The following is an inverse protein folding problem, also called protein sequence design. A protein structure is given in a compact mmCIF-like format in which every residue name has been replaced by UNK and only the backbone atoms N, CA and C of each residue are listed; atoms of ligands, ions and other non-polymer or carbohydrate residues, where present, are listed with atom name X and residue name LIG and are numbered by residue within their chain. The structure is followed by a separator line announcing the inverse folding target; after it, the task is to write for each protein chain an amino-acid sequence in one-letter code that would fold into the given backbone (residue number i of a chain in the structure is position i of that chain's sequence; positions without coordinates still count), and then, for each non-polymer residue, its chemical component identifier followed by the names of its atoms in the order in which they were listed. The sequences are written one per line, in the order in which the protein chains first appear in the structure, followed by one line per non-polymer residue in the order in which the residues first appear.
data_IF_852402416583
#
_entry.id   IF_852402416583
#
_cell.length_a   1.000
_cell.length_b   1.000
_cell.length_c   1.000
_cell.angle_alpha   90.00
_cell.angle_beta   90.00
_cell.angle_gamma   90.00
#
_symmetry.space_group_name_H-M   'P 1'
#
loop_
_entity.id
_entity.type
_entity.pdbx_description
1 polymer ?
#
# COMPACT_ATOMS: atom_id res chain seq x y z
N UNK A 1 17.33 8.65 -0.61
CA UNK A 1 15.86 8.45 0.40
C UNK A 1 15.27 7.28 -0.98
N UNK A 2 14.45 6.19 -0.85
CA UNK A 2 13.54 5.56 -0.64
C UNK A 2 11.79 5.58 -0.08
N UNK A 3 10.95 5.58 -0.45
CA UNK A 3 9.65 5.61 0.12
C UNK A 3 8.99 4.97 -0.73
N UNK A 4 8.45 3.62 0.02
CA UNK A 4 6.88 2.73 -0.75
C UNK A 4 6.27 3.19 -0.04
N UNK A 5 4.85 3.52 -0.53
CA UNK A 5 3.89 3.48 0.23
C UNK A 5 2.17 3.26 -1.30
N UNK A 6 1.26 4.22 -1.07
CA UNK A 6 0.31 3.89 -1.24
C UNK A 6 -0.44 5.74 -1.81
N UNK A 7 -0.89 5.72 -2.64
CA UNK A 7 -1.25 6.88 -3.35
C UNK A 7 -3.31 6.55 -3.90
N UNK A 8 -3.59 7.45 -2.76
CA UNK A 8 -5.13 7.28 -3.04
C UNK A 8 -5.36 8.67 -4.11
N UNK A 9 -6.74 7.77 -4.73
CA UNK A 9 -6.98 8.74 -5.81
C UNK A 9 -8.62 8.58 -5.66
N UNK A 10 -9.42 9.41 -5.29
CA UNK A 10 -10.74 10.22 -5.45
C UNK A 10 -11.36 9.95 -6.51
N UNK A 11 -10.86 10.49 -7.77
CA UNK A 11 -11.41 10.75 -9.13
C UNK A 11 -10.31 9.48 -10.00
N UNK A 12 -11.37 9.04 -10.89
CA UNK A 12 -10.66 7.89 -11.76
C UNK A 12 -10.44 8.66 -12.69
N UNK A 13 -9.36 8.59 -13.34
CA UNK A 13 -8.90 8.96 -14.93
C UNK A 13 -7.62 9.09 -14.98
N UNK A 14 -7.20 10.24 -16.18
CA UNK A 14 -5.89 9.98 -16.68
C UNK A 14 -5.21 11.31 -16.02
N UNK A 15 -3.89 10.86 -15.76
CA UNK A 15 -2.93 11.61 -14.62
C UNK A 15 -1.60 11.67 -15.27
N UNK A 16 -1.11 12.46 -14.91
CA UNK A 16 0.41 12.61 -15.50
C UNK A 16 1.18 13.26 -14.26
N UNK A 17 1.95 12.67 -13.67
CA UNK A 17 2.81 12.80 -12.39
C UNK A 17 4.47 13.64 -12.72
N UNK A 18 5.04 14.65 -11.81
CA UNK A 18 5.62 15.46 -12.41
C UNK A 18 6.57 15.15 -11.01
N UNK A 19 7.96 15.39 -11.29
CA UNK A 19 9.14 15.18 -10.16
C UNK A 19 9.77 16.41 -10.58
N UNK A 20 10.13 17.83 -9.38
CA UNK A 20 11.08 18.29 -9.35
C UNK A 20 11.97 18.05 -8.46
N UNK A 21 13.00 17.65 -9.12
CA UNK A 21 14.48 17.11 -8.89
C UNK A 21 15.61 17.97 -8.51
N UNK A 22 16.63 17.75 -7.72
CA UNK A 22 18.02 17.86 -7.30
C UNK A 22 18.57 16.89 -6.31
N UNK A 23 19.72 16.12 -6.93
CA UNK A 23 19.91 15.68 -7.96
C UNK A 23 18.84 14.64 -8.80
N UNK A 24 18.85 13.28 -8.77
CA UNK A 24 18.27 12.21 -9.33
C UNK A 24 17.24 11.74 -8.68
N UNK A 25 15.96 11.37 -9.69
CA UNK A 25 15.03 10.48 -9.00
C UNK A 25 14.65 9.27 -9.82
N UNK A 26 13.61 8.61 -9.52
CA UNK A 26 12.93 7.58 -10.11
C UNK A 26 11.79 7.07 -9.56
N UNK A 27 10.34 7.21 -10.35
CA UNK A 27 9.24 7.36 -9.71
C UNK A 27 8.72 5.85 -10.33
N UNK A 28 8.08 4.74 -9.94
CA UNK A 28 7.23 3.85 -9.63
C UNK A 28 5.76 4.31 -9.64
N UNK A 29 4.19 3.85 -10.56
CA UNK A 29 2.97 3.87 -10.17
C UNK A 29 2.82 2.37 -10.20
N UNK A 30 2.01 1.89 -9.59
CA UNK A 30 1.45 0.47 -9.71
C UNK A 30 2.44 -0.68 -10.32
N UNK A 31 3.91 -0.48 -9.85
CA UNK A 31 5.12 -1.23 -10.26
C UNK A 31 5.60 -0.74 -11.86
N UNK A 32 4.72 0.22 -12.73
CA UNK A 32 5.63 0.75 -13.60
C UNK A 32 6.85 1.96 -13.42
N UNK A 33 8.11 2.17 -13.91
CA UNK A 33 8.74 2.56 -14.23
C UNK A 33 8.61 4.03 -14.93
N UNK A 34 8.10 5.28 -14.47
CA UNK A 34 7.27 6.11 -15.09
C UNK A 34 7.74 7.53 -15.56
N UNK A 35 9.11 7.52 -14.46
CA UNK A 35 10.09 8.61 -14.38
C UNK A 35 11.46 8.02 -14.17
N UNK A 36 12.75 8.38 -15.01
CA UNK A 36 13.82 7.53 -14.87
C UNK A 36 14.45 8.56 -14.75
N UNK A 37 15.31 9.49 -14.19
CA UNK A 37 16.23 10.65 -13.95
C UNK A 37 17.58 10.32 -12.87
N UNK A 38 18.05 9.28 -13.44
CA UNK A 38 19.17 8.91 -11.88
C UNK A 38 20.50 9.31 -12.32
N UNK A 39 20.71 10.61 -12.22
CA UNK A 39 21.80 11.14 -12.68
C UNK A 39 21.71 12.67 -12.13
N UNK A 40 23.34 13.38 -12.07
CA UNK A 40 23.24 14.55 -11.47
C UNK A 40 23.05 15.62 -12.26
N UNK A 41 22.21 16.40 -11.78
CA UNK A 41 21.59 17.47 -12.27
C UNK A 41 21.08 19.01 -11.58
N UNK A 42 21.05 19.75 -11.83
CA UNK A 42 20.15 21.42 -11.11
C UNK A 42 18.98 20.87 -10.95
N UNK A 43 18.10 21.64 -10.28
CA UNK A 43 16.54 21.52 -10.69
C UNK A 43 15.88 21.43 -11.45
N UNK A 44 15.28 20.14 -11.65
CA UNK A 44 14.41 20.23 -12.96
C UNK A 44 13.38 19.74 -12.66
N UNK A 45 12.20 20.07 -13.55
CA UNK A 45 11.05 19.33 -13.43
C UNK A 45 11.15 18.09 -14.69
N UNK A 46 10.80 16.76 -14.31
CA UNK A 46 10.66 16.05 -15.01
C UNK A 46 8.83 15.40 -14.93
N UNK A 47 8.42 14.91 -16.59
CA UNK A 47 6.82 14.73 -16.05
C UNK A 47 6.71 13.28 -16.63
N UNK A 48 5.88 11.81 -16.32
CA UNK A 48 5.83 11.13 -17.00
C UNK A 48 4.66 11.21 -18.08
N UNK A 49 5.11 9.84 -18.95
CA UNK A 49 3.28 9.70 -19.21
C UNK A 49 2.29 9.45 -18.61
N UNK A 50 1.15 9.96 -20.01
CA UNK A 50 -0.11 9.45 -18.93
C UNK A 50 -0.56 8.38 -18.64
N UNK A 51 -0.81 8.44 -17.48
CA UNK A 51 -1.17 7.24 -16.89
C UNK A 51 -2.53 7.15 -15.96
N UNK A 52 -3.31 5.93 -16.63
CA UNK A 52 -5.01 5.66 -16.17
C UNK A 52 -4.64 5.18 -14.32
N UNK A 53 -5.55 5.80 -13.96
CA UNK A 53 -5.37 5.61 -12.31
C UNK A 53 -6.89 5.61 -12.15
N UNK A 54 -7.52 4.45 -11.22
CA UNK A 54 -8.82 4.21 -11.06
C UNK A 54 -9.23 4.88 -9.56
N UNK A 55 -10.54 4.98 -8.66
CA UNK A 55 -10.76 5.39 -7.94
C UNK A 55 -10.14 4.26 -6.77
N UNK A 56 -9.22 4.42 -5.68
CA UNK A 56 -8.77 3.52 -4.68
C UNK A 56 -6.86 3.96 -4.65
N UNK A 57 -6.61 3.15 -3.96
CA UNK A 57 -5.28 3.18 -3.32
C UNK A 57 -4.76 2.52 -4.51
N UNK A 58 -2.85 2.79 -5.34
CA UNK A 58 -2.48 2.88 -6.33
C UNK A 58 -0.63 2.91 -5.45
N UNK A 59 0.00 1.98 -5.77
CA UNK A 59 1.51 1.67 -5.67
C UNK A 59 1.77 2.54 -5.62
N UNK A 60 2.70 3.33 -4.79
CA UNK A 60 4.10 4.52 -5.10
C UNK A 60 5.24 4.26 -4.70
N UNK A 61 6.60 4.11 -5.80
CA UNK A 61 7.54 4.23 -5.20
C UNK A 61 8.27 5.45 -5.54
N UNK A 62 9.30 6.25 -4.99
CA UNK A 62 9.77 7.49 -5.31
C UNK A 62 11.23 6.68 -4.29
N UNK A 63 12.04 6.80 -5.25
CA UNK A 63 14.06 6.90 -4.94
C UNK A 63 14.47 8.50 -5.49
N UNK A 64 15.17 8.82 -4.81
CA UNK A 64 15.51 9.68 -5.14
C UNK A 64 17.19 10.36 -4.25
N UNK A 65 18.26 10.82 -4.82
CA UNK A 65 19.43 11.10 -4.15
C UNK A 65 19.93 12.53 -4.38
N UNK A 66 20.39 12.88 -3.53
CA UNK A 66 21.51 14.09 -4.01
C UNK A 66 22.45 14.27 -3.26
N UNK A 67 23.95 14.20 -4.46
CA UNK A 67 25.33 14.51 -3.97
C UNK A 67 25.78 15.53 -3.54
N UNK A 68 25.12 16.90 -4.17
CA UNK A 68 25.77 17.84 -3.47
C UNK A 68 25.15 18.31 -2.31
N UNK A 69 25.56 19.59 -2.06
CA UNK A 69 24.92 20.52 -0.89
C UNK A 69 23.36 21.28 -0.71
N UNK A 70 23.00 21.27 -1.90
CA UNK A 70 21.56 21.47 -1.95
C UNK A 70 20.53 20.40 -2.25
N UNK A 71 19.64 19.91 -1.65
CA UNK A 71 18.81 18.93 -2.31
C UNK A 71 17.18 18.94 -2.38
N UNK A 72 16.46 19.31 -3.50
CA UNK A 72 15.46 19.39 -3.63
C UNK A 72 14.45 17.93 -4.06
N UNK A 73 13.08 18.02 -3.61
CA UNK A 73 12.42 16.89 -4.17
C UNK A 73 10.84 17.27 -3.73
N UNK A 74 10.28 17.19 -4.99
CA UNK A 74 8.60 17.90 -5.26
C UNK A 74 8.51 16.44 -6.08
N UNK A 75 6.88 16.50 -4.97
CA UNK A 75 5.75 15.14 -6.30
C UNK A 75 4.65 15.99 -6.42
N UNK A 76 4.27 15.86 -7.68
CA UNK A 76 3.06 16.27 -8.31
C UNK A 76 2.32 16.22 -9.14
N UNK A 77 1.18 16.02 -9.39
CA UNK A 77 0.31 15.33 -10.51
C UNK A 77 -0.52 16.51 -11.44
N UNK A 78 -1.10 16.65 -12.71
CA UNK A 78 -1.86 16.95 -13.95
C UNK A 78 -2.95 16.29 -13.41
N UNK A 79 -4.04 16.45 -13.05
CA UNK A 79 -5.35 15.54 -12.83
C UNK A 79 -6.13 15.37 -13.91
N UNK A 80 -6.93 14.91 -14.03
CA UNK A 80 -7.92 14.29 -15.43
C UNK A 80 -8.31 15.65 -15.67
N UNK A 81 -8.88 16.53 -14.89
CA UNK A 81 -9.39 18.45 -15.23
C UNK A 81 -8.71 18.94 -15.78
N UNK A 82 -7.33 18.36 -16.12
CA UNK A 82 -6.26 19.43 -15.93
C UNK A 82 -5.49 19.97 -15.02
N UNK A 83 -5.78 20.18 -14.09
CA UNK A 83 -5.59 20.87 -12.87
C UNK A 83 -3.91 20.26 -12.11
N UNK A 84 -2.88 21.36 -12.01
CA UNK A 84 -1.65 20.93 -11.46
C UNK A 84 -1.46 21.23 -10.32
N UNK A 85 -1.31 20.44 -8.88
CA UNK A 85 -0.83 20.72 -8.03
C UNK A 85 0.34 19.38 -7.05
N UNK A 86 0.95 19.80 -6.42
CA UNK A 86 2.05 18.96 -5.79
C UNK A 86 0.98 18.41 -4.86
N UNK A 87 1.20 16.81 -4.84
CA UNK A 87 0.14 15.43 -4.30
C UNK A 87 -0.18 16.49 -2.81
N UNK A 88 -0.99 16.24 -2.33
CA UNK A 88 -1.17 16.68 -0.87
C UNK A 88 -1.16 15.35 -0.26
N UNK A 89 -0.39 16.10 1.35
CA UNK A 89 0.14 15.09 2.34
C UNK A 89 -1.13 13.75 2.83
N UNK A 90 -2.44 14.42 2.82
CA UNK A 90 -3.79 13.33 3.45
C UNK A 90 -3.78 12.30 1.98
N UNK A 91 -2.83 12.40 0.74
CA UNK A 91 -2.99 11.54 -0.55
C UNK A 91 -2.33 10.11 -0.22
N UNK A 92 -1.26 10.06 0.57
CA UNK A 92 0.21 9.41 1.04
C UNK A 92 -0.60 8.31 1.93
N UNK A 93 -0.72 7.37 1.67
CA UNK A 93 -0.69 6.17 3.10
C UNK A 93 0.71 5.38 2.90
N UNK A 94 0.77 5.21 3.57
CA UNK A 94 2.18 3.61 4.24
C UNK A 94 1.82 2.68 5.04
N UNK A 95 2.17 1.56 4.42
CA UNK A 95 2.43 0.68 5.84
C UNK A 95 3.25 0.19 6.11
N UNK A 96 3.45 0.02 7.35
CA UNK A 96 4.45 -0.17 8.55
C UNK A 96 4.41 -1.43 8.50
N UNK A 97 4.01 -2.34 7.94
CA UNK A 97 4.48 -3.52 7.72
C UNK A 97 3.78 -4.37 6.30
N UNK A 98 4.41 -5.27 5.80
CA UNK A 98 3.79 -6.18 4.47
C UNK A 98 2.45 -7.38 5.63
N UNK A 99 2.50 -7.41 7.24
CA UNK A 99 2.01 -8.58 7.51
C UNK A 99 0.93 -7.91 8.27
N UNK A 100 -0.38 -8.51 8.72
CA UNK A 100 -1.80 -8.32 9.63
C UNK A 100 -1.38 -9.22 10.57
N UNK A 101 -1.72 -8.64 11.86
CA UNK A 101 -1.73 -9.38 13.20
C UNK A 101 -2.99 -9.82 13.79
N UNK A 102 -3.32 -10.70 13.98
CA UNK A 102 -4.49 -10.70 15.34
C UNK A 102 -4.36 -11.52 16.54
N UNK A 103 -4.85 -10.82 17.83
CA UNK A 103 -4.63 -11.12 19.05
C UNK A 103 -6.13 -11.55 19.62
N UNK A 104 -5.66 -12.12 20.95
CA UNK A 104 -6.94 -12.21 21.80
C UNK A 104 -7.27 -13.49 21.27
N UNK A 105 -7.24 -14.45 20.75
CA UNK A 105 -7.24 -15.89 20.94
C UNK A 105 -6.58 -16.96 21.28
N UNK A 106 -7.08 -18.17 21.60
CA UNK A 106 -6.17 -19.57 22.26
C UNK A 106 -4.92 -19.60 20.54
N UNK A 107 -3.91 -19.66 21.05
CA UNK A 107 -2.96 -20.15 20.18
C UNK A 107 -3.10 -21.52 19.20
N UNK A 108 -4.06 -22.80 19.80
CA UNK A 108 -4.78 -23.31 18.89
C UNK A 108 -5.78 -23.34 18.27
N UNK A 109 -6.48 -22.13 18.26
CA UNK A 109 -7.58 -21.70 17.10
C UNK A 109 -6.61 -21.49 15.42
N UNK A 110 -7.72 -21.29 14.78
CA UNK A 110 -6.82 -21.25 13.48
C UNK A 110 -7.21 -20.20 12.98
N UNK A 111 -6.72 -19.24 12.35
CA UNK A 111 -7.48 -17.90 11.25
C UNK A 111 -7.19 -18.04 9.87
N UNK A 112 -8.19 -18.37 9.27
CA UNK A 112 -7.98 -18.28 7.46
C UNK A 112 -8.55 -17.07 6.86
N UNK A 113 -7.72 -16.40 6.08
CA UNK A 113 -8.10 -15.41 5.55
C UNK A 113 -8.36 -15.25 4.08
N UNK A 114 -8.96 -14.48 3.11
CA UNK A 114 -8.99 -14.90 2.02
C UNK A 114 -9.02 -13.45 1.54
N UNK A 115 -8.56 -12.78 0.48
CA UNK A 115 -8.75 -11.86 -0.45
C UNK A 115 -9.75 -11.77 -1.24
N UNK A 116 -10.66 -11.37 -1.06
CA UNK A 116 -11.83 -10.79 -2.01
C UNK A 116 -11.43 -11.18 -3.48
N UNK A 117 -12.07 -11.83 -3.89
CA UNK A 117 -12.04 -11.61 -5.73
C UNK A 117 -10.86 -12.80 -5.66
N UNK A 118 -10.06 -13.49 -4.91
CA UNK A 118 -8.95 -14.50 -5.34
C UNK A 118 -9.55 -15.56 -4.49
N UNK A 119 -8.85 -16.61 -5.72
CA UNK A 119 -8.92 -18.16 -4.78
C UNK A 119 -7.39 -18.44 -3.44
N UNK A 120 -6.96 -17.41 -3.23
CA UNK A 120 -5.61 -17.26 -2.10
C UNK A 120 -6.24 -17.60 -1.17
N UNK A 121 -5.48 -18.20 -0.55
CA UNK A 121 -6.24 -18.66 1.12
C UNK A 121 -4.77 -18.66 1.95
N UNK A 122 -4.58 -17.72 2.94
CA UNK A 122 -3.48 -16.93 4.06
C UNK A 122 -4.45 -17.79 5.24
N UNK A 123 -3.45 -18.78 5.78
CA UNK A 123 -3.74 -19.18 7.12
C UNK A 123 -2.37 -18.50 7.97
N UNK A 124 -2.96 -17.83 9.26
CA UNK A 124 -1.83 -17.68 10.21
C UNK A 124 -0.74 -18.43 10.54
N UNK A 125 0.29 -17.67 10.85
CA UNK A 125 0.99 -18.46 12.29
C UNK A 125 0.92 -18.06 13.09
N UNK A 126 0.91 -18.79 14.38
CA UNK A 126 0.52 -18.30 15.75
C UNK A 126 2.86 -18.62 16.16
N UNK A 127 2.45 -17.25 16.64
CA UNK A 127 3.64 -17.27 17.98
C UNK A 127 3.69 -16.03 19.01
N UNK A 128 3.45 -16.86 19.90
CA UNK A 128 3.51 -16.32 22.16
C UNK A 128 2.17 -15.12 21.62
N UNK A 129 0.92 -15.93 21.34
CA UNK A 129 -0.39 -15.80 21.46
C UNK A 129 -0.51 -14.23 20.38
N UNK A 130 0.24 -14.18 19.05
CA UNK A 130 -0.09 -13.77 17.89
C UNK A 130 -0.41 -14.41 16.91
N UNK A 131 -1.47 -13.93 16.06
CA UNK A 131 -1.31 -14.64 14.67
C UNK A 131 -1.39 -13.81 13.74
N UNK A 132 0.10 -14.32 12.81
CA UNK A 132 0.68 -13.31 11.99
C UNK A 132 0.08 -14.00 10.66
N UNK A 133 -0.23 -13.15 9.57
CA UNK A 133 -0.42 -13.55 8.27
C UNK A 133 0.82 -12.23 7.53
N UNK A 134 1.49 -13.18 6.91
CA UNK A 134 2.87 -12.35 6.00
C UNK A 134 2.29 -12.03 4.27
N UNK A 135 3.00 -11.39 3.89
CA UNK A 135 3.17 -11.54 2.37
C UNK A 135 1.69 -11.74 1.55
N UNK A 136 1.00 -10.66 2.16
CA UNK A 136 0.09 -10.03 1.50
C UNK A 136 0.43 -8.94 0.45
N UNK A 137 0.56 -9.38 -0.65
CA UNK A 137 1.20 -8.59 -1.77
C UNK A 137 0.26 -7.62 -2.65
N UNK A 138 -0.56 -7.19 -2.30
CA UNK A 138 -1.85 -6.75 -3.17
C UNK A 138 -1.78 -5.04 -2.54
N UNK A 139 -2.25 -4.72 -3.22
CA UNK A 139 -2.37 -2.44 -3.07
C UNK A 139 -3.50 -2.80 -1.65
N UNK A 140 -2.75 -2.27 -0.86
CA UNK A 140 -3.36 -2.40 0.22
C UNK A 140 -4.41 -0.81 0.17
N UNK A 141 -5.44 -0.92 0.93
CA UNK A 141 -6.26 -1.87 1.27
C UNK A 141 -6.53 -3.11 0.80
N UNK A 142 -6.66 -4.15 1.72
CA UNK A 142 -7.17 -5.43 0.83
C UNK A 142 -8.35 -6.26 1.41
N UNK A 143 -9.45 -5.84 0.65
CA UNK A 143 -10.45 -6.53 1.36
C UNK A 143 -10.48 -8.32 1.80
N UNK A 144 -10.67 -8.26 2.71
CA UNK A 144 -10.08 -9.87 3.12
C UNK A 144 -11.38 -10.14 4.04
N UNK A 145 -12.01 -11.49 3.36
CA UNK A 145 -12.76 -12.27 4.67
C UNK A 145 -12.01 -13.20 5.32
N UNK A 146 -12.51 -13.25 7.01
CA UNK A 146 -11.99 -13.92 7.76
C UNK A 146 -13.05 -14.91 7.77
N UNK A 147 -12.16 -16.38 8.20
CA UNK A 147 -12.57 -17.36 9.04
C UNK A 147 -11.99 -17.75 10.16
N UNK A 148 -12.82 -17.97 11.42
CA UNK A 148 -11.50 -18.31 12.55
C UNK A 148 -12.28 -19.57 12.89
N UNK A 149 -11.62 -20.72 13.24
CA UNK A 149 -11.94 -22.37 13.76
C UNK A 149 -11.28 -22.20 14.94
N UNK A 150 -12.39 -23.18 16.18
CA UNK A 150 -11.83 -23.60 17.19
C UNK A 150 -10.32 -24.75 16.80
N UNK A 151 -10.20 -24.98 18.32
CA UNK A 151 -9.35 -26.30 18.40
C UNK A 151 -9.22 -27.39 17.96
N UNK A 152 -10.96 -27.65 17.61
CA UNK A 152 -10.87 -28.60 17.13
C UNK A 152 -12.06 -28.84 15.63
N UNK A 153 -11.03 -27.56 15.24
CA UNK A 153 -11.04 -27.06 13.49
C UNK A 153 -12.77 -27.15 12.88
N UNK A 154 -13.48 -27.02 13.96
CA UNK A 154 -15.08 -26.33 13.66
C UNK A 154 -14.94 -24.25 13.73
N UNK A 155 -15.55 -24.09 12.76
CA UNK A 155 -15.64 -22.70 12.13
C UNK A 155 -17.12 -22.00 12.86
N UNK A 156 -16.42 -21.24 14.04
CA UNK A 156 -17.06 -20.03 15.03
C UNK A 156 -17.45 -18.72 14.29
N UNK A 157 -16.48 -18.54 13.37
CA UNK A 157 -16.89 -17.00 13.35
C UNK A 157 -16.26 -16.81 11.59
N UNK A 158 -16.86 -16.11 10.88
CA UNK A 158 -16.72 -15.55 9.55
C UNK A 158 -17.42 -14.46 9.04
N UNK A 159 -16.58 -13.36 8.65
CA UNK A 159 -16.77 -12.51 8.23
C UNK A 159 -17.98 -12.42 7.23
N UNK A 160 -19.17 -11.55 7.37
CA UNK A 160 -20.10 -11.83 6.03
C UNK A 160 -19.79 -11.09 5.65
N UNK A 161 -19.18 -9.69 5.43
CA UNK A 161 -18.58 -8.90 4.56
C UNK A 161 -17.45 -8.46 4.41
N UNK A 162 -16.47 -8.45 3.61
CA UNK A 162 -14.82 -8.02 3.61
C UNK A 162 -14.66 -7.39 4.67
N UNK A 163 -13.74 -7.22 5.57
CA UNK A 163 -13.09 -6.14 6.06
C UNK A 163 -11.65 -5.44 5.38
N UNK A 164 -11.67 -4.22 5.41
CA UNK A 164 -10.27 -4.47 4.42
C UNK A 164 -9.43 -3.73 5.52
N UNK A 165 -8.30 -4.36 5.41
CA UNK A 165 -7.07 -4.57 6.16
C UNK A 165 -5.89 -4.02 5.70
N UNK A 166 -5.13 -3.35 6.28
CA UNK A 166 -3.65 -2.71 6.12
C UNK A 166 -2.64 -3.48 6.66
N UNK A 167 -1.69 -3.11 5.97
CA UNK A 167 -0.42 -4.15 6.28
C UNK A 167 0.34 -3.07 7.42
N UNK A 168 0.29 -3.42 8.72
CA UNK A 168 0.45 -3.46 9.76
C UNK A 168 -0.25 -3.51 10.96
N UNK A 169 -1.44 -3.39 10.63
CA UNK A 169 -2.62 -3.50 11.40
C UNK A 169 -2.62 -4.73 12.58
N UNK A 170 -3.21 -4.60 13.91
CA UNK A 170 -3.44 -5.42 14.66
C UNK A 170 -4.85 -5.55 14.86
N UNK A 171 -5.56 -6.50 15.02
CA UNK A 171 -6.80 -6.97 14.98
C UNK A 171 -7.16 -7.46 16.41
N UNK A 172 -7.43 -7.28 17.47
CA UNK A 172 -8.01 -8.01 18.21
C UNK A 172 -9.27 -8.56 18.34
N UNK A 173 -9.04 -9.32 18.42
CA UNK A 173 -10.49 -10.74 17.91
C UNK A 173 -11.04 -10.84 19.77
N UNK A 174 -12.62 -11.01 19.69
CA UNK A 174 -13.04 -11.09 21.00
C UNK A 174 -14.12 -12.35 20.82
N UNK A 175 -14.02 -13.47 21.56
CA UNK A 175 -15.04 -14.20 21.40
C UNK A 175 -16.16 -13.64 22.53
N UNK A 176 -17.50 -13.25 21.97
CA UNK A 176 -18.42 -13.17 22.81
C UNK A 176 -18.79 -14.74 23.43
#
# INVERSE_FOLDING_TARGET
MSGNGFLKVENPGKYVFYVISSDGCKLWVNKELVINEWYDQPSRLHMSREIKLLKGFHQLKLLYYNRLRFGEITLGWVRPDGSSETIPGNHFYFTVSNKVFFTGLPEKYKIVVKPAGTDRVYQCLFTQGICMIGDLEEAMPVPINVDIYNSENTLIYSTTTPLEIWGGDEYLVKLE
#
